data_IF_171716174522
#
_entry.id   IF_171716174522
#
_cell.length_a   1.000
_cell.length_b   1.000
_cell.length_c   1.000
_cell.angle_alpha   90.00
_cell.angle_beta   90.00
_cell.angle_gamma   90.00
#
_symmetry.space_group_name_H-M   'P 1'
#
loop_
_entity.id
_entity.type
_entity.pdbx_description
1 polymer ?
#
# COMPACT_ATOMS: atom_id res chain seq x y z
N UNK A 1 3.32 12.81 -52.39
CA UNK A 1 1.75 12.19 -52.61
C UNK A 1 1.69 11.17 -51.73
N UNK A 2 0.90 11.21 -51.01
CA UNK A 2 0.26 10.79 -49.38
C UNK A 2 0.55 9.41 -49.36
N UNK A 3 1.21 9.63 -47.83
CA UNK A 3 1.60 8.23 -47.24
C UNK A 3 0.98 8.66 -46.02
N UNK A 4 -0.20 7.46 -45.64
CA UNK A 4 -1.36 7.89 -44.93
C UNK A 4 -0.13 7.29 -43.30
N UNK A 5 -0.71 8.13 -42.53
CA UNK A 5 -0.23 7.75 -41.17
C UNK A 5 -1.51 7.14 -40.22
N UNK A 6 -0.87 5.89 -40.32
CA UNK A 6 -1.81 4.79 -39.62
C UNK A 6 -1.97 5.38 -37.95
N UNK A 7 -3.08 5.17 -37.48
CA UNK A 7 -3.59 5.59 -36.57
C UNK A 7 -3.21 4.62 -35.20
N UNK A 8 -2.45 5.44 -34.49
CA UNK A 8 -1.14 4.81 -33.24
C UNK A 8 -2.46 4.61 -32.35
N UNK A 9 -2.78 3.96 -31.69
CA UNK A 9 -3.64 3.57 -30.25
C UNK A 9 -2.85 3.09 -29.39
N UNK A 10 -2.98 3.84 -28.72
CA UNK A 10 -2.39 3.90 -27.13
C UNK A 10 -2.80 3.04 -26.10
N UNK A 11 -3.82 2.21 -26.02
CA UNK A 11 -4.65 1.59 -25.59
C UNK A 11 -4.52 0.01 -26.16
N UNK A 12 -3.63 -0.12 -26.63
CA UNK A 12 -3.55 -1.62 -27.13
C UNK A 12 -2.45 -2.72 -25.85
N UNK A 13 -3.32 -3.12 -25.07
CA UNK A 13 -2.51 -4.00 -24.41
C UNK A 13 -1.18 -3.98 -23.93
N UNK A 14 -1.05 -3.32 -22.34
CA UNK A 14 0.28 -2.71 -21.80
C UNK A 14 1.17 -4.58 -21.85
N UNK A 15 1.89 -4.52 -22.35
CA UNK A 15 3.01 -5.14 -22.65
C UNK A 15 3.80 -4.94 -21.22
N UNK A 16 3.69 -5.18 -20.11
CA UNK A 16 4.72 -4.85 -18.96
C UNK A 16 5.69 -6.14 -18.85
N UNK A 17 7.22 -5.58 -18.94
CA UNK A 17 8.02 -6.22 -18.52
C UNK A 17 8.56 -7.10 -17.76
N UNK A 18 8.07 -8.12 -17.45
CA UNK A 18 8.15 -9.42 -16.26
C UNK A 18 9.23 -8.78 -15.43
N UNK A 19 10.53 -8.59 -16.01
CA UNK A 19 11.53 -8.39 -15.43
C UNK A 19 11.44 -7.21 -14.19
N UNK A 20 10.64 -6.02 -14.74
CA UNK A 20 11.21 -5.11 -14.31
C UNK A 20 10.23 -4.69 -12.45
N UNK A 21 8.82 -5.74 -12.62
CA UNK A 21 7.77 -6.47 -11.50
C UNK A 21 8.95 -7.08 -11.13
N UNK A 22 9.55 -7.93 -11.58
CA UNK A 22 10.68 -8.97 -10.32
C UNK A 22 11.73 -7.60 -9.90
N UNK A 23 11.61 -6.69 -10.90
CA UNK A 23 13.25 -5.95 -10.03
C UNK A 23 12.38 -5.21 -9.04
N UNK A 24 11.50 -4.70 -9.21
CA UNK A 24 10.71 -3.72 -7.69
C UNK A 24 10.88 -4.60 -6.72
N UNK A 25 10.16 -6.17 -6.98
CA UNK A 25 9.46 -7.13 -5.71
C UNK A 25 11.37 -7.71 -4.54
N UNK A 26 12.26 -7.91 -5.80
CA UNK A 26 13.78 -7.70 -5.67
C UNK A 26 14.21 -7.42 -5.06
N UNK A 27 14.41 -5.19 -5.67
CA UNK A 27 14.67 -4.34 -4.74
C UNK A 27 14.04 -4.31 -3.37
N UNK A 28 12.78 -4.16 -3.20
CA UNK A 28 11.98 -4.90 -1.81
C UNK A 28 12.17 -5.44 -1.06
N UNK A 29 13.56 -6.66 -1.17
CA UNK A 29 13.86 -7.64 -0.17
C UNK A 29 12.65 -8.93 -0.35
N UNK A 30 11.81 -8.62 -1.44
CA UNK A 30 10.52 -9.36 -1.07
C UNK A 30 10.62 -10.52 -2.32
N UNK A 31 9.96 -11.85 -2.05
CA UNK A 31 10.19 -12.45 -3.40
C UNK A 31 8.87 -12.10 -3.71
N UNK A 32 9.04 -12.04 -5.49
CA UNK A 32 8.45 -11.98 -6.55
C UNK A 32 7.21 -12.87 -6.50
N UNK A 33 6.01 -12.11 -6.30
CA UNK A 33 4.95 -13.26 -6.11
C UNK A 33 4.80 -14.10 -7.46
N UNK A 34 4.31 -15.69 -7.16
CA UNK A 34 4.54 -16.40 -8.20
C UNK A 34 3.55 -16.90 -8.96
N UNK A 35 2.23 -15.86 -9.15
CA UNK A 35 1.32 -16.14 -9.65
C UNK A 35 1.25 -14.84 -9.80
N UNK A 36 1.10 -14.03 -11.41
CA UNK A 36 0.85 -13.07 -12.42
C UNK A 36 -0.31 -12.25 -11.53
N UNK A 37 -0.42 -11.10 -11.75
CA UNK A 37 -1.56 -10.10 -10.94
C UNK A 37 -3.05 -10.15 -11.48
N UNK A 38 -3.73 -11.15 -11.51
CA UNK A 38 -4.71 -11.39 -12.35
C UNK A 38 -6.06 -11.16 -11.03
N UNK A 39 -5.86 -9.50 -10.69
CA UNK A 39 -7.60 -9.27 -10.56
C UNK A 39 -7.20 -7.87 -12.19
N UNK A 40 -8.22 -7.91 -13.27
CA UNK A 40 -8.35 -6.66 -14.15
C UNK A 40 -8.26 -5.45 -13.42
N UNK A 41 -8.59 -4.13 -13.34
CA UNK A 41 -8.64 -3.22 -13.31
C UNK A 41 -10.60 -3.31 -13.24
N UNK A 42 -11.06 -3.52 -11.86
CA UNK A 42 -12.56 -3.13 -12.12
C UNK A 42 -13.30 -2.35 -11.31
N UNK A 43 -14.39 -2.22 -11.64
CA UNK A 43 -15.39 -0.61 -10.95
C UNK A 43 -15.29 -1.71 -10.01
N UNK A 44 -15.26 -0.50 -9.10
CA UNK A 44 -15.66 -1.05 -7.31
C UNK A 44 -15.77 0.27 -6.53
N UNK A 45 -17.37 -0.65 -6.06
CA UNK A 45 -17.98 0.49 -4.83
C UNK A 45 -17.84 -0.13 -4.07
N UNK A 46 -17.61 1.19 -3.34
CA UNK A 46 -17.20 0.50 -1.63
C UNK A 46 -18.11 1.47 -0.57
N UNK A 47 -19.04 0.82 0.06
CA UNK A 47 -19.68 1.25 0.97
C UNK A 47 -19.04 1.34 2.14
N UNK A 48 -18.34 2.17 3.20
CA UNK A 48 -17.51 2.05 3.86
C UNK A 48 -17.62 2.73 4.72
N UNK A 49 -17.57 2.39 6.21
CA UNK A 49 -17.90 3.47 7.18
C UNK A 49 -16.62 4.50 7.28
N UNK A 50 -16.57 5.52 6.64
CA UNK A 50 -15.60 6.90 6.98
C UNK A 50 -16.13 7.22 7.84
N UNK A 51 -14.93 8.53 7.98
CA UNK A 51 -14.63 9.74 9.31
C UNK A 51 -14.52 11.29 8.57
N UNK A 52 -15.45 11.16 8.14
CA UNK A 52 -14.91 12.82 6.81
C UNK A 52 -15.59 13.94 8.47
N UNK A 53 -14.84 14.54 8.45
CA UNK A 53 -15.01 16.02 9.15
C UNK A 53 -15.45 15.97 10.71
N UNK A 54 -15.23 14.39 11.31
CA UNK A 54 -15.36 14.00 13.01
C UNK A 54 -16.81 13.01 12.57
N UNK A 55 -17.81 12.89 11.76
CA UNK A 55 -18.85 12.11 11.82
C UNK A 55 -18.44 10.87 10.99
N UNK A 56 -19.11 9.78 11.42
CA UNK A 56 -19.11 8.61 10.82
C UNK A 56 -20.47 8.38 9.83
N UNK A 57 -20.12 8.98 8.60
CA UNK A 57 -21.18 8.70 7.51
C UNK A 57 -20.38 7.71 6.21
N UNK A 58 -21.86 6.94 6.16
CA UNK A 58 -21.54 5.64 4.99
C UNK A 58 -20.97 7.12 3.47
N UNK A 59 -19.93 6.49 3.27
CA UNK A 59 -20.00 7.29 1.70
C UNK A 59 -19.55 5.96 0.74
N UNK A 60 -19.88 6.30 -0.57
CA UNK A 60 -20.06 5.37 -1.73
C UNK A 60 -18.58 6.03 -2.27
N UNK A 61 -18.03 4.90 -2.56
CA UNK A 61 -16.23 5.15 -3.47
C UNK A 61 -17.17 4.69 -4.48
N UNK A 62 -17.24 4.89 -5.85
CA UNK A 62 -16.42 4.76 -6.95
C UNK A 62 -15.74 5.28 -7.41
N UNK A 63 -14.78 3.91 -7.88
CA UNK A 63 -13.36 4.10 -8.89
C UNK A 63 -13.26 2.80 -9.07
N UNK A 64 -12.03 2.54 -9.46
CA UNK A 64 -11.15 1.41 -10.33
C UNK A 64 -9.58 0.79 -9.38
N UNK A 65 -10.06 -0.30 -9.02
CA UNK A 65 -9.38 -1.23 -7.79
C UNK A 65 -8.25 -1.26 -8.71
N UNK A 66 -6.90 -0.71 -8.52
CA UNK A 66 -6.01 -0.63 -9.28
C UNK A 66 -5.15 -1.86 -8.45
N UNK A 67 -4.92 -2.14 -7.04
CA UNK A 67 -4.19 -3.34 -6.58
C UNK A 67 -4.94 -3.48 -4.50
N UNK A 68 -4.63 -4.69 -4.81
CA UNK A 68 -4.87 -5.97 -3.48
C UNK A 68 -3.96 -6.34 -3.09
N UNK A 69 -3.94 -6.62 -1.41
CA UNK A 69 -3.10 -7.26 -0.63
C UNK A 69 -3.54 -7.52 0.29
N UNK A 70 -3.60 -8.26 1.06
CA UNK A 70 -4.40 -9.32 2.08
C UNK A 70 -3.20 -10.01 2.75
N UNK A 71 -2.69 -10.56 4.23
CA UNK A 71 -1.93 -10.98 4.84
C UNK A 71 -2.65 -12.57 5.22
N UNK A 72 -3.76 -12.15 5.11
CA UNK A 72 -4.74 -13.62 5.37
C UNK A 72 -3.65 -15.11 4.68
N UNK A 73 -3.68 -15.96 5.84
CA UNK A 73 -3.43 -17.53 5.12
C UNK A 73 -4.65 -18.76 5.96
N UNK A 74 -4.97 -19.31 4.80
CA UNK A 74 -5.65 -20.50 5.10
C UNK A 74 -5.31 -21.44 6.80
N UNK A 75 -3.85 -21.54 6.64
CA UNK A 75 -3.56 -22.36 7.28
C UNK A 75 -2.98 -21.65 8.73
N UNK A 76 -3.66 -22.25 9.76
CA UNK A 76 -3.51 -21.51 11.31
C UNK A 76 -2.05 -22.52 11.60
N UNK A 77 -1.47 -21.02 12.67
CA UNK A 77 0.43 -21.57 12.87
C UNK A 77 0.02 -21.27 14.31
N UNK A 78 0.34 -21.73 14.67
CA UNK A 78 0.69 -21.30 16.34
C UNK A 78 -0.02 -21.50 17.93
N UNK A 79 -1.29 -22.08 17.51
CA UNK A 79 -2.00 -22.12 18.48
C UNK A 79 -2.59 -23.73 17.91
N UNK A 80 -1.93 -25.06 18.66
CA UNK A 80 -2.66 -25.91 18.77
C UNK A 80 -3.51 -26.69 19.34
N UNK A 81 -3.68 -26.25 20.36
CA UNK A 81 -5.00 -26.40 21.41
C UNK A 81 -6.22 -25.49 21.29
N UNK A 82 -6.39 -24.68 20.71
CA UNK A 82 -7.00 -23.27 20.84
C UNK A 82 -7.82 -22.72 19.40
N UNK A 83 -9.29 -23.40 19.25
CA UNK A 83 -9.79 -22.48 18.06
C UNK A 83 -9.30 -21.59 17.74
N UNK A 84 -8.43 -20.55 18.41
CA UNK A 84 -8.25 -18.56 17.97
C UNK A 84 -6.84 -18.88 18.87
N UNK A 85 -5.65 -17.82 18.30
CA UNK A 85 -4.56 -17.58 18.40
C UNK A 85 -5.04 -16.58 19.75
N UNK A 86 -4.66 -16.66 21.29
CA UNK A 86 -4.94 -15.80 22.41
C UNK A 86 -4.59 -14.57 22.31
N UNK A 87 -5.16 -13.73 22.47
CA UNK A 87 -4.61 -12.23 22.34
C UNK A 87 -3.02 -11.68 22.15
N UNK A 88 -2.82 -11.82 23.50
CA UNK A 88 -1.53 -12.17 23.79
C UNK A 88 -0.23 -13.08 23.92
N UNK A 89 -0.62 -14.24 23.04
CA UNK A 89 0.21 -15.70 22.71
C UNK A 89 1.24 -15.45 21.31
N UNK A 90 0.48 -14.38 20.41
CA UNK A 90 1.18 -14.11 19.15
C UNK A 90 0.16 -13.68 18.58
N UNK A 91 0.86 -13.77 16.64
CA UNK A 91 0.12 -13.38 15.70
C UNK A 91 -0.33 -14.55 14.38
N UNK A 92 -1.58 -14.90 14.13
CA UNK A 92 -1.69 -15.90 13.00
C UNK A 92 -2.60 -15.08 12.48
N UNK A 93 -2.11 -15.10 11.26
CA UNK A 93 -2.68 -14.71 9.72
C UNK A 93 -4.03 -15.03 9.27
N UNK A 94 -4.32 -16.60 9.90
CA UNK A 94 -5.68 -17.06 9.69
C UNK A 94 -6.96 -16.65 10.80
N UNK A 95 -6.28 -16.14 11.95
CA UNK A 95 -7.05 -15.67 13.07
C UNK A 95 -7.42 -14.06 12.86
N UNK A 96 -6.01 -13.18 12.40
CA UNK A 96 -5.86 -12.10 12.46
C UNK A 96 -5.17 -11.68 11.03
N UNK A 97 -6.44 -10.87 10.29
CA UNK A 97 -4.65 -10.53 8.77
C UNK A 97 -5.25 -9.01 8.82
N UNK A 98 -4.17 -8.36 7.66
CA UNK A 98 -4.98 -6.84 7.56
C UNK A 98 -4.79 -7.30 5.82
N UNK A 99 -6.21 -6.61 5.14
CA UNK A 99 -6.23 -6.41 4.38
C UNK A 99 -5.86 -5.00 3.46
N UNK A 100 -5.63 -4.65 1.94
CA UNK A 100 -5.40 -3.19 1.42
C UNK A 100 -5.99 -3.62 0.54
N UNK A 101 -6.66 -1.94 0.08
CA UNK A 101 -7.31 -2.26 -1.41
C UNK A 101 -6.59 -0.32 -1.23
N UNK A 102 -5.82 -0.54 -3.51
CA UNK A 102 -5.85 0.48 -3.92
C UNK A 102 -7.06 1.17 -4.78
N UNK A 103 -7.58 2.16 -4.30
CA UNK A 103 -8.44 2.55 -5.77
C UNK A 103 -8.58 4.08 -6.52
N UNK A 104 -8.09 4.16 -7.66
CA UNK A 104 -7.90 5.38 -8.42
C UNK A 104 -9.56 5.69 -8.52
N UNK A 105 -10.01 7.01 -8.05
CA UNK A 105 -11.36 7.56 -7.65
C UNK A 105 -12.31 7.41 -9.23
N UNK A 106 -13.16 7.56 -9.74
CA UNK A 106 -13.47 7.96 -10.97
C UNK A 106 -14.03 9.78 -10.97
N UNK A 107 -14.46 9.65 -9.79
CA UNK A 107 -14.79 11.20 -9.55
C UNK A 107 -13.68 12.14 -8.58
N UNK A 108 -12.66 12.52 -8.88
CA UNK A 108 -11.86 13.04 -7.24
C UNK A 108 -12.44 14.08 -6.93
N UNK A 109 -13.04 14.79 -7.45
CA UNK A 109 -13.72 16.03 -6.93
C UNK A 109 -14.36 16.00 -5.88
N UNK A 110 -15.08 14.86 -6.21
CA UNK A 110 -16.11 14.53 -5.00
C UNK A 110 -15.91 13.96 -4.33
N UNK A 111 -14.69 13.06 -4.17
CA UNK A 111 -14.61 12.18 -2.61
C UNK A 111 -13.29 13.45 -2.51
N UNK A 112 -12.84 13.99 -3.24
CA UNK A 112 -11.75 15.06 -2.53
C UNK A 112 -9.82 14.82 -2.46
N UNK A 113 -10.01 13.69 -3.95
CA UNK A 113 -8.66 12.95 -4.17
C UNK A 113 -8.82 12.22 -5.20
N UNK A 114 -7.33 11.48 -5.72
CA UNK A 114 -7.50 10.73 -6.68
C UNK A 114 -7.28 9.63 -6.57
N UNK A 115 -7.01 9.06 -5.28
CA UNK A 115 -6.78 7.87 -4.73
C UNK A 115 -7.28 8.07 -3.55
N UNK A 116 -7.64 6.38 -3.36
CA UNK A 116 -8.09 5.85 -1.94
C UNK A 116 -7.26 4.80 -1.12
N UNK A 117 -6.83 4.62 -0.55
CA UNK A 117 -5.98 3.81 0.76
C UNK A 117 -7.43 3.46 1.38
N UNK A 118 -8.16 2.17 1.61
CA UNK A 118 -8.87 1.68 1.95
C UNK A 118 -7.86 0.43 3.16
N UNK A 119 -8.09 0.36 4.58
CA UNK A 119 -7.38 -0.65 5.07
C UNK A 119 -8.04 -1.36 6.20
N UNK A 120 -8.21 -2.80 5.80
CA UNK A 120 -9.03 -3.32 6.78
C UNK A 120 -7.67 -3.97 8.28
N UNK A 121 -8.45 -3.88 9.43
CA UNK A 121 -7.67 -5.05 9.78
C UNK A 121 -8.59 -6.08 10.64
N UNK A 122 -8.75 -7.28 10.02
CA UNK A 122 -9.97 -8.24 10.13
C UNK A 122 -9.61 -8.96 11.77
N UNK A 123 -10.40 -9.55 12.33
CA UNK A 123 -10.04 -10.52 12.92
C UNK A 123 -11.18 -11.85 13.43
N UNK A 124 -11.33 -12.74 13.53
CA UNK A 124 -12.21 -13.92 13.82
C UNK A 124 -12.85 -14.12 15.24
N UNK A 125 -11.67 -13.76 16.00
CA UNK A 125 -11.27 -14.00 17.43
C UNK A 125 -12.48 -13.69 18.44
N UNK A 126 -13.14 -13.92 18.86
CA UNK A 126 -14.49 -13.16 19.93
C UNK A 126 -13.65 -12.16 20.42
N UNK A 127 -14.92 -11.16 20.85
CA UNK A 127 -14.62 -9.88 21.28
C UNK A 127 -13.83 -8.89 20.55
N UNK A 128 -12.62 -9.60 19.76
CA UNK A 128 -11.92 -8.16 19.62
C UNK A 128 -12.44 -7.39 17.72
N UNK A 129 -12.15 -6.30 18.51
CA UNK A 129 -12.71 -5.12 17.07
C UNK A 129 -11.75 -5.48 15.79
N UNK A 130 -12.51 -5.10 14.65
CA UNK A 130 -12.48 -4.90 13.03
C UNK A 130 -11.82 -3.59 13.60
N UNK A 131 -10.53 -2.94 12.13
CA UNK A 131 -9.86 -1.67 12.66
C UNK A 131 -10.12 -1.59 11.01
N UNK A 132 -11.08 -0.64 10.43
CA UNK A 132 -11.34 0.26 9.31
C UNK A 132 -10.15 1.50 9.34
N UNK A 133 -9.95 2.06 8.36
CA UNK A 133 -9.11 3.36 7.73
C UNK A 133 -9.10 3.12 6.28
N UNK A 134 -9.87 4.13 6.02
CA UNK A 134 -9.74 4.94 4.70
C UNK A 134 -8.70 5.96 4.99
N UNK A 135 -8.00 6.53 3.29
CA UNK A 135 -6.95 7.75 3.30
C UNK A 135 -7.19 7.97 2.07
N UNK A 136 -7.58 9.11 1.52
CA UNK A 136 -8.11 9.68 0.53
C UNK A 136 -6.86 10.65 0.21
N UNK A 137 -6.12 10.98 -0.95
CA UNK A 137 -5.12 11.97 -1.79
C UNK A 137 -5.09 11.65 -3.26
N UNK A 138 -4.64 13.50 -3.37
CA UNK A 138 -4.26 13.39 -4.82
C UNK A 138 -3.45 13.04 -5.22
N UNK A 139 -1.82 13.21 -4.12
CA UNK A 139 -0.68 12.51 -4.04
C UNK A 139 0.01 11.30 -4.36
N UNK A 140 0.35 10.62 -5.17
CA UNK A 140 0.62 9.39 -5.38
C UNK A 140 2.07 9.04 -4.22
N UNK A 141 2.33 9.78 -4.12
CA UNK A 141 3.48 9.81 -2.79
C UNK A 141 2.63 10.02 -1.75
N UNK A 142 2.02 10.45 -0.88
CA UNK A 142 1.46 10.16 0.15
C UNK A 142 0.99 8.76 -0.08
N UNK A 143 0.28 8.71 -0.43
CA UNK A 143 -0.21 7.32 -0.94
C UNK A 143 0.88 6.21 -0.47
N UNK A 144 1.96 6.01 -0.39
CA UNK A 144 2.95 4.91 -0.37
C UNK A 144 3.49 5.51 0.64
N UNK A 145 4.09 6.73 1.16
CA UNK A 145 3.99 6.82 2.42
C UNK A 145 3.43 6.66 3.85
N UNK A 146 2.23 6.60 3.39
CA UNK A 146 0.57 6.47 3.97
C UNK A 146 1.00 4.36 4.45
N UNK A 147 1.48 3.77 3.51
CA UNK A 147 1.61 2.74 3.73
C UNK A 147 2.82 1.63 3.75
N UNK A 148 3.38 2.94 4.87
CA UNK A 148 4.96 2.74 5.00
C UNK A 148 4.67 2.43 6.49
N UNK A 149 5.40 1.67 7.48
CA UNK A 149 5.06 1.80 8.92
C UNK A 149 6.78 2.00 9.45
N UNK A 150 6.59 3.04 10.43
CA UNK A 150 7.67 3.04 11.13
C UNK A 150 7.33 2.11 12.51
N UNK A 151 8.58 1.49 12.65
CA UNK A 151 8.74 0.74 14.23
C UNK A 151 9.47 0.58 14.55
N UNK A 152 9.82 0.42 15.84
CA UNK A 152 11.31 0.37 16.87
C UNK A 152 12.14 0.28 15.55
N UNK A 153 12.44 1.75 15.35
CA UNK A 153 13.69 2.43 14.05
C UNK A 153 13.53 1.66 13.06
N UNK A 154 12.94 0.78 12.59
CA UNK A 154 12.46 0.24 11.28
C UNK A 154 11.35 1.30 10.26
N UNK A 155 11.89 0.99 9.26
CA UNK A 155 10.93 2.19 8.16
C UNK A 155 10.59 0.59 6.97
N UNK A 156 9.63 0.54 6.59
CA UNK A 156 9.49 -0.73 6.15
C UNK A 156 7.45 -0.65 5.45
N UNK A 157 7.59 -1.46 4.23
CA UNK A 157 6.24 -1.47 3.64
C UNK A 157 5.64 -3.21 4.18
N UNK A 158 4.71 -2.99 4.94
CA UNK A 158 4.21 -4.27 5.19
C UNK A 158 3.88 -5.59 3.79
N UNK A 159 4.28 -7.01 3.72
CA UNK A 159 3.49 -7.46 2.50
C UNK A 159 2.61 -7.32 2.18
N UNK A 160 1.77 -7.75 2.34
CA UNK A 160 0.22 -7.16 2.03
C UNK A 160 -0.11 -6.02 1.31
N UNK A 161 0.62 -4.32 1.98
CA UNK A 161 1.05 -3.04 1.08
C UNK A 161 1.47 -3.60 0.09
N UNK A 162 2.35 -4.49 0.04
CA UNK A 162 3.76 -4.17 -0.85
C UNK A 162 3.07 -4.43 -2.19
N UNK A 163 2.63 -6.31 -2.03
CA UNK A 163 1.48 -6.72 -2.99
C UNK A 163 0.23 -5.79 -3.63
N UNK A 164 -0.09 -4.90 -3.07
CA UNK A 164 -0.94 -3.60 -3.45
C UNK A 164 -0.79 -3.02 -4.45
N UNK A 165 0.64 -2.23 -4.05
CA UNK A 165 1.17 -1.45 -4.61
C UNK A 165 2.31 -1.61 -5.84
N UNK A 166 2.73 -3.28 -5.45
CA UNK A 166 2.91 -3.69 -6.38
C UNK A 166 1.64 -3.75 -8.04
N UNK A 167 1.03 -4.17 -8.14
CA UNK A 167 -0.27 -4.48 -8.62
C UNK A 167 -0.85 -2.94 -9.16
N UNK A 168 -0.93 -1.90 -8.02
CA UNK A 168 -1.24 -0.67 -8.63
C UNK A 168 -0.23 -0.25 -9.27
N UNK A 169 1.12 -0.32 -9.41
CA UNK A 169 2.22 0.52 -10.09
C UNK A 169 2.18 -0.12 -11.24
N UNK A 170 2.08 -1.26 -11.55
CA UNK A 170 1.48 -1.77 -13.11
C UNK A 170 0.78 -1.25 -13.31
N UNK A 171 -0.62 -0.62 -13.37
CA UNK A 171 -1.45 -0.53 -13.67
C UNK A 171 -1.79 1.25 -13.70
N UNK A 172 -0.54 1.88 -13.28
CA UNK A 172 -0.68 3.09 -12.57
C UNK A 172 0.87 4.02 -12.61
N UNK A 173 1.58 4.93 -13.60
CA UNK A 173 2.71 5.29 -13.64
C UNK A 173 2.63 6.33 -12.68
N UNK A 174 1.93 6.90 -12.16
CA UNK A 174 2.24 8.02 -11.27
C UNK A 174 2.69 7.30 -9.91
N UNK A 175 1.87 6.52 -9.54
CA UNK A 175 2.46 5.25 -8.30
C UNK A 175 3.28 4.04 -8.56
N UNK A 176 3.46 4.24 -10.21
CA UNK A 176 5.15 3.56 -10.07
C UNK A 176 5.95 4.42 -10.22
N UNK A 177 6.22 5.44 -10.22
CA UNK A 177 7.51 6.52 -10.18
C UNK A 177 7.01 7.38 -8.89
N UNK A 178 6.07 6.81 -7.99
CA UNK A 178 6.15 7.61 -6.65
C UNK A 178 7.14 6.38 -5.58
N UNK A 179 6.86 4.91 -5.98
CA UNK A 179 7.51 3.53 -5.53
C UNK A 179 9.04 3.97 -5.49
N UNK A 180 9.17 4.07 -6.87
CA UNK A 180 11.05 4.24 -7.31
C UNK A 180 11.26 5.38 -6.61
N UNK A 181 10.50 6.40 -6.53
CA UNK A 181 11.65 7.41 -5.76
C UNK A 181 11.57 7.32 -4.21
N UNK A 182 10.34 6.80 -3.46
CA UNK A 182 10.51 6.72 -2.66
C UNK A 182 11.45 5.98 -2.16
N UNK A 183 11.72 5.10 -2.33
CA UNK A 183 12.81 3.75 -2.04
C UNK A 183 13.93 4.70 -2.97
N UNK A 184 14.42 5.09 -3.37
CA UNK A 184 16.24 5.76 -3.56
C UNK A 184 15.88 6.95 -1.89
N UNK A 185 14.32 7.29 -1.75
CA UNK A 185 14.90 8.55 -0.72
C UNK A 185 15.00 7.38 0.45
N UNK A 186 14.64 6.20 0.86
CA UNK A 186 14.88 5.60 1.91
C UNK A 186 16.20 4.98 2.04
N UNK A 187 16.62 4.80 1.01
CA UNK A 187 18.21 4.33 1.65
C UNK A 187 19.40 5.32 0.78
N UNK A 188 18.90 6.74 0.93
CA UNK A 188 19.36 7.84 1.49
C UNK A 188 20.14 8.16 2.96
N UNK A 189 21.05 7.84 3.46
CA UNK A 189 21.21 7.45 4.96
C UNK A 189 20.52 9.20 5.24
N UNK A 190 19.44 8.79 6.29
CA UNK A 190 18.65 9.93 7.00
C UNK A 190 19.78 10.80 7.56
N UNK A 191 20.91 11.15 7.31
CA UNK A 191 21.01 12.47 7.65
C UNK A 191 20.53 13.06 9.16
N UNK A 192 20.43 12.52 9.99
CA UNK A 192 20.02 13.02 11.17
C UNK A 192 21.08 14.58 11.55
N UNK A 193 20.50 15.65 11.53
CA UNK A 193 20.69 17.04 11.63
C UNK A 193 21.13 16.35 12.98
N UNK A 194 22.08 15.78 13.86
CA UNK A 194 22.50 15.68 15.16
C UNK A 194 23.07 17.17 14.87
N UNK A 195 22.74 18.32 15.61
CA UNK A 195 22.83 19.67 15.64
C UNK A 195 23.81 19.64 17.14
N UNK A 196 25.05 18.73 17.06
CA UNK A 196 26.34 18.68 17.62
C UNK A 196 27.69 19.16 16.94
N UNK A 197 27.40 20.43 16.83
CA UNK A 197 28.81 21.16 16.32
C UNK A 197 29.57 20.95 17.19
N UNK A 198 30.97 20.41 16.41
CA UNK A 198 32.16 19.99 16.91
C UNK A 198 32.93 21.00 17.47
N UNK A 199 32.97 21.29 18.45
CA UNK A 199 33.94 21.92 19.20
C UNK A 199 34.13 23.24 19.55
N UNK A 200 33.28 23.49 21.17
CA UNK A 200 33.77 24.60 22.31
C UNK A 200 34.33 23.91 23.15
N UNK A 201 35.51 23.84 23.09
CA UNK A 201 36.31 23.33 24.28
C UNK A 201 36.31 24.60 25.22
N UNK A 202 35.48 24.36 26.29
CA UNK A 202 35.59 25.30 27.58
C UNK A 202 36.81 25.32 28.31
N UNK A 203 37.87 26.22 28.08
CA UNK A 203 38.67 26.38 28.68
C UNK A 203 38.37 27.34 30.05
N UNK A 204 38.75 26.60 30.99
CA UNK A 204 38.34 26.73 32.66
C UNK A 204 39.38 28.16 32.74
N UNK A 205 39.41 29.26 33.07
CA UNK A 205 40.21 30.43 33.71
C UNK A 205 39.19 30.51 35.05
#
# INVERSE_FOLDING_TARGET
MNTELEDYDPLAEGDTDPQLVAAVFRHLGQSVPTSPPSPQARDYELITPGKQNGEYDQFVLNGTQLGFGTSQHEQHRGHSNSEYMPARLGRCSACRWFEVRIIRATDPDEIGGTYVVHTHGNSIVPGEKRLCRVFITSSPYELVVFLTVRRDGHVFIPNASSLALAQASHWDDDIRNACFNHHTGMLAPLRVNTGLEPGKVATNG
#
